data_IF_222866052789
#
_entry.id   IF_222866052789
#
_cell.length_a   1.000
_cell.length_b   1.000
_cell.length_c   1.000
_cell.angle_alpha   90.00
_cell.angle_beta   90.00
_cell.angle_gamma   90.00
#
_symmetry.space_group_name_H-M   'P 1'
#
loop_
_entity.id
_entity.type
_entity.pdbx_description
1 polymer ?
#
# COMPACT_ATOMS: atom_id res chain seq x y z
N UNK A 1 9.48 25.63 31.20
CA UNK A 1 8.47 24.67 30.56
C UNK A 1 8.13 25.43 29.17
N UNK A 2 8.80 25.11 27.79
CA UNK A 2 8.18 24.62 26.60
C UNK A 2 7.22 24.46 26.46
N UNK A 3 5.62 25.17 26.06
CA UNK A 3 5.12 24.32 25.50
C UNK A 3 5.38 23.60 24.23
N UNK A 4 5.27 22.32 23.99
CA UNK A 4 5.24 21.60 22.83
C UNK A 4 3.98 21.79 22.04
N UNK A 5 3.91 22.50 20.83
CA UNK A 5 2.94 22.45 20.20
C UNK A 5 2.46 21.44 19.37
N UNK A 6 1.37 20.77 19.13
CA UNK A 6 1.09 19.95 18.61
C UNK A 6 1.77 19.75 17.01
N UNK A 7 2.07 19.31 16.07
CA UNK A 7 2.41 19.12 14.74
C UNK A 7 1.47 19.74 13.93
N UNK A 8 1.55 20.39 13.15
CA UNK A 8 0.38 21.03 12.33
C UNK A 8 -0.42 19.94 11.27
N UNK A 9 -1.54 20.10 10.72
CA UNK A 9 -2.02 18.80 9.95
C UNK A 9 -1.00 18.75 8.25
N UNK A 10 -0.56 19.63 7.86
CA UNK A 10 0.23 19.12 6.48
C UNK A 10 1.71 18.75 7.25
N UNK A 11 1.96 19.11 8.68
CA UNK A 11 3.02 17.90 8.92
C UNK A 11 2.72 16.81 8.77
N UNK A 12 1.86 16.65 9.69
CA UNK A 12 1.28 15.38 9.80
C UNK A 12 1.06 14.64 9.09
N UNK A 13 0.75 15.29 7.95
CA UNK A 13 0.13 14.23 6.43
C UNK A 13 1.47 14.10 5.68
N UNK A 14 2.29 14.97 5.76
CA UNK A 14 3.96 14.54 5.22
C UNK A 14 4.34 13.59 5.64
N UNK A 15 4.70 13.97 7.08
CA UNK A 15 5.76 13.46 7.58
C UNK A 15 5.47 11.37 7.24
N UNK A 16 4.17 11.20 7.48
CA UNK A 16 3.70 9.86 7.37
C UNK A 16 3.61 9.41 5.90
N UNK A 17 2.98 10.46 4.93
CA UNK A 17 3.36 10.14 3.52
C UNK A 17 4.87 9.65 3.03
N UNK A 18 5.80 10.21 4.20
CA UNK A 18 6.86 10.15 3.74
C UNK A 18 7.72 8.89 4.41
N UNK A 19 6.52 8.33 5.67
CA UNK A 19 6.79 6.90 6.01
C UNK A 19 6.50 6.01 5.32
N UNK A 20 5.08 6.42 4.60
CA UNK A 20 4.44 5.33 3.85
C UNK A 20 5.78 4.65 2.68
N UNK A 21 5.86 5.96 1.82
CA UNK A 21 7.13 5.36 0.78
C UNK A 21 8.45 5.00 1.25
N UNK A 22 8.99 4.83 2.54
CA UNK A 22 9.92 4.54 3.10
C UNK A 22 9.62 2.26 3.59
N UNK A 23 8.29 2.52 4.19
CA UNK A 23 7.73 1.12 4.18
C UNK A 23 7.94 0.39 2.43
N UNK A 24 7.43 1.35 1.61
CA UNK A 24 6.90 0.63 0.53
C UNK A 24 8.71 0.54 -0.14
N UNK A 25 9.54 1.36 0.20
CA UNK A 25 11.05 0.71 -0.61
C UNK A 25 11.75 -0.46 0.27
N UNK A 26 11.45 -0.46 1.37
CA UNK A 26 11.85 -1.71 2.10
C UNK A 26 11.48 -2.72 1.24
N UNK A 27 9.96 -2.88 1.52
CA UNK A 27 9.20 -3.71 1.10
C UNK A 27 9.37 -4.50 -0.76
N UNK A 28 9.82 -3.30 -1.48
CA UNK A 28 10.73 -3.50 -2.02
C UNK A 28 11.90 -4.48 -2.71
N UNK A 29 12.73 -3.95 -1.38
CA UNK A 29 13.90 -4.52 -0.88
C UNK A 29 13.59 -6.07 -0.51
N UNK A 30 12.76 -6.21 0.36
CA UNK A 30 12.41 -7.53 1.11
C UNK A 30 12.02 -8.39 -0.16
N UNK A 31 11.21 -8.08 -1.04
CA UNK A 31 10.72 -9.10 -2.11
C UNK A 31 11.46 -9.29 -3.25
N UNK A 32 12.27 -8.52 -3.41
CA UNK A 32 13.67 -8.74 -4.31
C UNK A 32 14.59 -10.00 -3.84
N UNK A 33 15.12 -10.03 -2.02
CA UNK A 33 15.43 -10.71 -1.44
C UNK A 33 15.17 -11.93 -1.34
N UNK A 34 13.41 -11.65 -1.02
CA UNK A 34 12.50 -13.15 -0.82
C UNK A 34 12.96 -14.31 -2.18
N UNK A 35 12.59 -13.42 -3.88
CA UNK A 35 12.76 -14.32 -4.75
C UNK A 35 14.29 -14.59 -5.58
N UNK A 36 15.32 -14.40 -4.71
CA UNK A 36 16.24 -14.40 -5.26
C UNK A 36 17.20 -15.89 -3.92
N UNK A 37 16.54 -15.33 -2.98
CA UNK A 37 16.54 -16.75 -1.46
C UNK A 37 15.70 -17.84 -2.53
N UNK A 38 14.79 -17.83 -2.49
CA UNK A 38 13.41 -18.93 -3.07
C UNK A 38 14.35 -19.96 -4.21
N UNK A 39 15.05 -18.56 -5.14
CA UNK A 39 15.58 -19.31 -6.30
C UNK A 39 16.66 -20.09 -6.12
N UNK A 40 17.60 -19.71 -4.51
CA UNK A 40 18.90 -20.24 -4.07
C UNK A 40 18.66 -21.66 -3.14
N UNK A 41 17.40 -21.98 -3.42
CA UNK A 41 16.76 -23.10 -2.30
C UNK A 41 16.64 -22.31 -0.69
N UNK A 42 17.17 -21.38 -0.27
CA UNK A 42 17.36 -20.33 0.86
C UNK A 42 15.83 -20.66 1.97
N UNK A 43 15.30 -21.37 1.85
CA UNK A 43 13.95 -21.05 2.07
C UNK A 43 12.91 -20.42 3.59
N UNK A 44 14.52 -20.92 4.99
CA UNK A 44 14.39 -20.16 5.72
C UNK A 44 14.73 -18.87 5.71
N UNK A 45 15.35 -18.08 5.07
CA UNK A 45 15.79 -16.88 4.79
C UNK A 45 14.46 -16.05 3.87
N UNK A 46 14.29 -16.89 2.81
CA UNK A 46 13.05 -16.31 2.37
C UNK A 46 11.69 -16.29 3.33
N UNK A 47 11.76 -17.27 3.89
CA UNK A 47 10.33 -16.92 4.83
C UNK A 47 10.65 -15.59 5.42
N UNK A 48 11.89 -15.29 6.07
CA UNK A 48 11.81 -14.00 6.96
C UNK A 48 11.99 -12.70 6.06
N UNK A 49 12.16 -13.18 4.98
CA UNK A 49 12.05 -11.59 4.07
C UNK A 49 10.58 -11.71 3.68
N UNK A 50 9.81 -12.69 3.64
CA UNK A 50 8.35 -12.49 3.43
C UNK A 50 7.25 -12.15 4.40
N UNK A 51 8.18 -12.63 5.61
CA UNK A 51 7.43 -11.66 7.12
C UNK A 51 7.76 -10.86 6.89
N UNK A 52 8.89 -9.89 6.76
CA UNK A 52 9.48 -8.70 6.62
C UNK A 52 8.67 -8.12 5.28
N UNK A 53 8.27 -8.13 5.05
CA UNK A 53 7.49 -7.90 4.07
C UNK A 53 6.02 -7.91 4.16
N UNK A 54 5.28 -8.44 4.86
CA UNK A 54 3.79 -8.40 5.84
C UNK A 54 4.25 -7.68 6.59
N UNK A 55 4.99 -7.64 7.43
CA UNK A 55 5.43 -6.32 8.50
C UNK A 55 5.07 -4.87 7.75
N UNK A 56 6.43 -4.53 6.69
CA UNK A 56 6.07 -3.26 6.09
C UNK A 56 4.59 -3.05 5.40
N UNK A 57 4.47 -4.45 4.80
CA UNK A 57 2.22 -3.97 4.35
C UNK A 57 1.50 -3.57 5.76
N UNK A 58 1.84 -3.74 6.77
CA UNK A 58 1.19 -3.68 8.00
C UNK A 58 1.53 -2.01 8.45
N UNK A 59 2.73 -1.75 7.92
CA UNK A 59 3.07 -0.32 8.79
C UNK A 59 3.21 0.57 7.58
N UNK A 60 2.52 0.33 5.87
CA UNK A 60 2.43 1.28 5.33
C UNK A 60 0.83 1.45 5.42
N UNK A 61 -0.23 0.50 6.13
CA UNK A 61 -1.58 0.68 6.44
C UNK A 61 -1.60 1.92 7.72
N UNK A 62 -0.78 1.96 8.72
CA UNK A 62 -0.92 2.70 9.81
C UNK A 62 0.21 3.97 9.19
N UNK A 63 0.82 4.15 8.63
CA UNK A 63 1.27 5.20 8.07
C UNK A 63 -0.07 6.05 7.34
N UNK A 64 -0.19 5.08 6.84
CA UNK A 64 -1.69 5.81 5.78
C UNK A 64 -2.48 6.74 6.62
N UNK A 65 -3.16 5.57 7.54
CA UNK A 65 -4.28 5.95 9.34
C UNK A 65 -3.72 7.12 9.60
N UNK A 66 -2.52 7.33 9.77
CA UNK A 66 -1.26 8.31 10.55
C UNK A 66 -1.40 9.77 10.17
N UNK A 67 -1.06 9.48 8.79
CA UNK A 67 -1.37 10.84 7.58
C UNK A 67 -2.72 11.14 6.99
N UNK A 68 -3.44 10.67 7.71
CA UNK A 68 -5.05 11.14 7.76
C UNK A 68 -5.72 11.32 9.58
N UNK A 69 -4.68 11.35 10.31
CA UNK A 69 -5.29 11.81 11.76
C UNK A 69 -5.64 13.45 11.81
N UNK A 70 -6.55 13.83 11.12
CA UNK A 70 -7.09 15.47 11.12
C UNK A 70 -8.66 15.23 10.57
N UNK A 71 -9.45 16.26 11.14
CA UNK A 71 -10.69 16.22 10.15
C UNK A 71 -11.30 16.58 8.71
N UNK A 72 -11.85 16.43 8.29
CA UNK A 72 -12.40 16.82 6.73
C UNK A 72 -11.98 17.94 6.38
N UNK A 73 -13.06 18.86 6.88
CA UNK A 73 -12.85 20.37 6.71
C UNK A 73 -11.54 20.79 6.62
N UNK A 74 -10.34 20.23 7.86
CA UNK A 74 -8.97 20.92 7.53
C UNK A 74 -8.37 19.99 6.27
N UNK A 75 -8.58 18.90 6.16
CA UNK A 75 -8.01 18.44 4.79
C UNK A 75 -8.47 18.82 3.41
N UNK A 76 -9.95 19.64 3.06
CA UNK A 76 -10.39 20.12 2.19
C UNK A 76 -9.24 21.87 2.19
N UNK A 77 -9.66 22.29 2.81
CA UNK A 77 -8.85 23.77 3.34
C UNK A 77 -7.35 23.70 3.44
N UNK A 78 -6.70 22.49 3.84
CA UNK A 78 -4.89 22.74 3.76
C UNK A 78 -4.52 21.75 3.17
N UNK A 79 -4.67 20.56 3.28
CA UNK A 79 -3.99 19.19 2.55
C UNK A 79 -4.28 19.18 1.68
N UNK A 80 -5.56 18.94 0.81
CA UNK A 80 -6.08 19.13 -0.31
C UNK A 80 -5.86 20.22 -1.45
N UNK A 81 -5.80 21.26 -0.78
CA UNK A 81 -5.13 23.20 -1.26
C UNK A 81 -3.42 22.54 -1.36
N UNK A 82 -3.08 21.93 -0.70
CA UNK A 82 -1.28 21.81 -1.27
C UNK A 82 -1.34 20.99 -1.56
N UNK A 83 -2.02 20.03 -2.65
CA UNK A 83 -1.94 19.14 -3.94
C UNK A 83 -2.25 19.30 -5.06
N UNK A 84 -2.87 21.31 -4.43
CA UNK A 84 -3.09 21.25 -6.41
C UNK A 84 -2.15 22.64 -6.45
N UNK A 85 -2.26 23.05 -7.99
CA UNK A 85 -1.62 24.23 -8.29
C UNK A 85 -2.20 25.79 -7.78
N UNK A 86 -1.03 26.43 -7.16
CA UNK A 86 0.36 26.00 -7.70
C UNK A 86 1.21 25.70 -7.03
N UNK A 87 0.83 24.74 -5.91
CA UNK A 87 2.06 24.34 -5.25
C UNK A 87 3.03 22.90 -5.65
N UNK A 88 1.96 22.23 -6.78
CA UNK A 88 2.13 21.05 -7.33
C UNK A 88 2.33 21.67 -9.06
N UNK A 89 3.21 20.64 -9.79
CA UNK A 89 3.41 21.07 -11.01
C UNK A 89 2.30 20.30 -11.66
N UNK A 90 1.36 19.08 -11.19
CA UNK A 90 0.55 18.29 -12.00
C UNK A 90 -1.06 18.95 -11.36
N UNK A 91 -1.78 19.17 -12.18
CA UNK A 91 -3.15 18.80 -11.70
C UNK A 91 -3.73 17.75 -10.98
N UNK A 92 -2.84 16.18 -11.55
CA UNK A 92 -3.68 15.02 -11.74
C UNK A 92 -3.02 14.37 -10.45
N UNK A 93 -1.90 14.93 -9.02
CA UNK A 93 -1.38 14.36 -8.10
C UNK A 93 -1.44 13.14 -7.64
N UNK A 94 -1.28 12.09 -7.92
CA UNK A 94 -1.59 10.48 -7.25
C UNK A 94 -0.18 9.73 -7.40
N UNK A 95 -0.22 9.28 -5.74
CA UNK A 95 0.84 7.88 -5.47
C UNK A 95 0.76 7.02 -6.67
N UNK A 96 -0.49 6.98 -7.18
CA UNK A 96 0.40 5.96 -8.41
C UNK A 96 1.07 6.37 -9.53
N UNK A 97 1.55 7.50 -9.59
CA UNK A 97 2.30 8.33 -10.07
C UNK A 97 3.79 7.98 -9.88
N UNK A 98 3.84 7.66 -8.60
CA UNK A 98 5.29 6.99 -8.20
C UNK A 98 6.15 6.10 -8.64
N UNK A 99 7.45 6.34 -8.63
CA UNK A 99 8.21 5.22 -9.74
C UNK A 99 8.62 4.01 -8.69
N UNK A 100 8.33 3.96 -7.36
CA UNK A 100 8.10 3.37 -6.44
C UNK A 100 7.12 2.08 -6.53
N UNK A 101 5.82 3.15 -6.79
CA UNK A 101 4.96 1.91 -7.30
C UNK A 101 4.70 0.86 -8.18
N UNK A 102 5.18 1.43 -9.01
CA UNK A 102 5.27 0.78 -10.93
C UNK A 102 6.22 -0.35 -10.23
N UNK A 103 7.61 0.06 -10.00
CA UNK A 103 8.80 -1.13 -9.78
C UNK A 103 7.66 -1.91 -8.56
N UNK A 104 7.29 -1.70 -7.70
CA UNK A 104 6.06 -2.75 -6.68
C UNK A 104 5.37 -3.96 -7.33
N UNK A 105 4.88 -2.81 -8.33
CA UNK A 105 3.30 -3.56 -9.05
C UNK A 105 4.85 -4.56 -10.47
N UNK A 106 5.82 -4.33 -10.75
CA UNK A 106 6.90 -4.95 -11.44
C UNK A 106 6.51 -6.32 -10.84
N UNK A 107 7.57 -6.65 -9.74
CA UNK A 107 7.66 -7.16 -8.78
C UNK A 107 7.07 -8.27 -8.54
N UNK A 108 5.60 -7.61 -8.14
CA UNK A 108 4.58 -8.41 -7.78
C UNK A 108 4.01 -9.47 -9.24
N UNK A 109 4.21 -8.78 -10.52
CA UNK A 109 4.22 -9.84 -11.90
C UNK A 109 4.92 -10.63 -11.34
N UNK A 110 6.35 -10.55 -11.28
CA UNK A 110 7.34 -11.33 -11.84
C UNK A 110 7.45 -12.46 -10.38
N UNK A 111 6.82 -12.18 -9.49
CA UNK A 111 6.61 -13.26 -8.07
C UNK A 111 5.66 -14.39 -8.35
N UNK A 112 4.25 -13.66 -9.12
CA UNK A 112 3.14 -14.32 -9.24
C UNK A 112 3.81 -15.90 -10.09
N UNK A 113 4.40 -16.55 -10.44
CA UNK A 113 4.93 -17.91 -10.89
C UNK A 113 5.65 -18.17 -9.53
N UNK A 114 6.07 -17.38 -8.70
CA UNK A 114 6.29 -18.30 -7.48
C UNK A 114 5.76 -18.42 -6.59
N UNK A 115 4.38 -17.79 -6.42
CA UNK A 115 3.47 -18.02 -5.65
C UNK A 115 2.34 -19.40 -5.80
N UNK A 116 2.84 -19.31 -7.40
CA UNK A 116 1.74 -20.45 -8.17
C UNK A 116 2.29 -21.67 -7.30
N UNK A 117 3.95 -22.04 -7.52
CA UNK A 117 4.71 -22.64 -7.08
C UNK A 117 5.32 -23.06 -6.19
N UNK A 118 4.82 -22.36 -4.90
CA UNK A 118 5.34 -22.15 -3.67
C UNK A 118 5.51 -23.44 -2.98
N UNK A 119 6.67 -23.23 -2.72
CA UNK A 119 7.22 -24.44 -1.54
C UNK A 119 6.39 -24.50 -0.47
N UNK A 120 6.02 -25.36 0.26
CA UNK A 120 5.02 -26.13 1.54
C UNK A 120 5.87 -24.91 3.06
N UNK A 121 6.85 -24.92 3.25
CA UNK A 121 7.61 -24.45 4.17
C UNK A 121 7.09 -22.99 3.84
N UNK A 122 6.91 -22.07 3.16
CA UNK A 122 6.36 -20.88 2.66
C UNK A 122 4.86 -20.20 2.70
N UNK A 123 4.34 -21.47 3.17
CA UNK A 123 2.28 -20.76 2.77
C UNK A 123 2.36 -20.52 3.96
N UNK A 124 2.81 -20.46 5.38
CA UNK A 124 2.66 -19.65 6.29
C UNK A 124 2.83 -18.34 6.18
N UNK A 125 4.04 -17.90 5.83
CA UNK A 125 4.62 -16.65 5.54
C UNK A 125 3.81 -16.10 4.28
N UNK A 126 3.15 -16.83 3.40
CA UNK A 126 2.66 -15.88 2.38
C UNK A 126 1.19 -15.78 2.60
N UNK A 127 0.11 -16.71 3.29
CA UNK A 127 -0.95 -16.15 3.53
C UNK A 127 -0.64 -15.00 4.77
N UNK A 128 0.55 -14.50 5.70
CA UNK A 128 0.54 -13.77 6.34
C UNK A 128 0.47 -12.45 5.57
N UNK A 129 1.63 -12.56 4.57
CA UNK A 129 1.66 -11.66 3.33
C UNK A 129 0.22 -11.06 2.43
N UNK A 130 -0.41 -12.12 2.13
CA UNK A 130 -1.84 -11.98 1.48
C UNK A 130 -2.34 -11.05 2.56
N UNK A 131 -2.85 -11.41 3.57
CA UNK A 131 -3.52 -10.99 5.24
C UNK A 131 -3.12 -9.42 5.22
N UNK A 132 -1.85 -9.04 5.27
CA UNK A 132 -1.07 -7.86 5.25
C UNK A 132 -1.59 -6.58 4.55
N UNK A 133 -1.64 -7.38 2.93
CA UNK A 133 -2.44 -6.63 1.73
C UNK A 133 -3.64 -6.68 1.95
N UNK A 134 -4.42 -7.14 2.55
CA UNK A 134 -5.58 -6.82 2.36
C UNK A 134 -6.08 -6.31 3.24
N UNK A 135 -5.03 -6.22 4.57
CA UNK A 135 -5.62 -5.10 5.37
C UNK A 135 -5.03 -3.65 5.27
N UNK A 136 -3.54 -3.63 4.24
CA UNK A 136 -2.97 -2.19 3.54
C UNK A 136 -4.45 -1.65 2.59
N UNK A 137 -4.93 -2.62 1.74
CA UNK A 137 -6.17 -1.98 1.04
C UNK A 137 -6.84 -1.93 1.45
N UNK A 138 -7.79 -2.23 2.88
CA UNK A 138 -8.88 -2.03 3.50
C UNK A 138 -8.54 -0.64 3.91
N UNK A 139 -7.20 -0.28 4.49
CA UNK A 139 -6.87 0.89 5.46
C UNK A 139 -6.66 2.11 4.24
N UNK A 140 -6.39 1.54 3.54
CA UNK A 140 -6.30 3.06 2.07
C UNK A 140 -7.81 2.82 1.79
N UNK A 141 -8.55 2.40 1.19
CA UNK A 141 -10.02 2.79 1.16
C UNK A 141 -10.76 3.13 2.02
N UNK A 142 -10.47 2.89 3.42
CA UNK A 142 -11.05 3.32 4.63
C UNK A 142 -10.53 4.86 4.94
N UNK A 143 -9.74 5.36 4.98
CA UNK A 143 -8.87 6.36 5.24
C UNK A 143 -9.19 7.45 4.28
N UNK A 144 -9.57 7.17 2.36
CA UNK A 144 -10.12 7.81 1.33
C UNK A 144 -11.49 7.74 1.76
N UNK A 145 -12.14 6.64 1.75
CA UNK A 145 -13.77 7.17 2.52
C UNK A 145 -13.77 8.28 3.50
N UNK A 146 -13.22 8.60 4.44
CA UNK A 146 -13.23 9.72 5.32
C UNK A 146 -13.38 11.30 4.47
N UNK A 147 -12.69 11.40 3.48
CA UNK A 147 -12.52 12.73 2.80
C UNK A 147 -12.90 13.26 1.49
N UNK A 148 -13.25 12.23 1.42
CA UNK A 148 -13.61 12.27 -0.48
C UNK A 148 -14.83 11.66 -0.23
N UNK A 149 -16.00 12.32 -0.59
CA UNK A 149 -17.38 11.97 -1.26
C UNK A 149 -17.68 11.80 -2.94
N UNK A 150 -16.70 12.43 -3.57
CA UNK A 150 -16.56 12.20 -5.30
C UNK A 150 -15.19 11.60 -5.76
N UNK A 151 -15.02 11.86 -6.72
CA UNK A 151 -13.40 11.55 -7.26
C UNK A 151 -12.10 11.61 -6.73
N UNK A 152 -11.11 11.20 -6.94
CA UNK A 152 -9.80 11.53 -6.44
C UNK A 152 -8.96 12.91 -7.50
N UNK A 153 -8.10 13.85 -7.24
CA UNK A 153 -7.51 14.76 -7.68
C UNK A 153 -7.18 13.78 -9.25
N UNK A 154 -6.82 12.16 -9.44
CA UNK A 154 -6.65 11.89 -10.82
C UNK A 154 -7.98 11.82 -11.42
N UNK A 155 -9.33 11.01 -10.65
CA UNK A 155 -10.61 10.71 -11.35
C UNK A 155 -11.89 11.76 -10.59
N UNK A 156 -12.16 12.81 -11.42
CA UNK A 156 -12.63 13.58 -10.76
C UNK A 156 -14.20 12.79 -10.81
N UNK A 157 -14.57 12.31 -11.85
CA UNK A 157 -15.77 11.72 -12.32
C UNK A 157 -15.83 10.13 -12.07
N UNK A 158 -14.87 9.83 -11.02
CA UNK A 158 -15.17 8.16 -10.53
C UNK A 158 -15.00 7.65 -9.08
N UNK A 159 -15.82 7.65 -8.11
CA UNK A 159 -15.63 6.98 -7.05
C UNK A 159 -14.42 6.64 -6.76
N UNK A 160 -13.46 7.52 -5.86
CA UNK A 160 -12.05 6.72 -5.16
C UNK A 160 -12.06 5.36 -4.95
N UNK A 161 -13.30 4.84 -4.00
CA UNK A 161 -12.89 4.20 -3.27
C UNK A 161 -13.21 2.46 -4.23
N UNK A 162 -14.29 3.14 -5.14
CA UNK A 162 -14.52 2.06 -6.12
C UNK A 162 -13.21 1.67 -6.81
N UNK A 163 -12.74 2.42 -7.25
CA UNK A 163 -10.92 2.81 -8.27
C UNK A 163 -10.28 1.56 -7.21
N UNK A 164 -9.88 2.02 -5.63
CA UNK A 164 -9.04 0.97 -5.01
C UNK A 164 -9.37 0.03 -4.84
N UNK A 165 -11.20 -0.28 -4.20
CA UNK A 165 -11.22 -1.46 -4.52
C UNK A 165 -11.15 -2.41 -5.89
N UNK A 166 -11.16 -1.82 -7.21
CA UNK A 166 -10.96 -2.11 -8.14
C UNK A 166 -9.06 -2.41 -8.13
N UNK A 167 -8.34 -1.97 -8.04
CA UNK A 167 -6.95 -2.17 -7.68
C UNK A 167 -6.12 -3.18 -6.79
N UNK A 168 -6.80 -3.13 -5.63
CA UNK A 168 -7.51 -4.99 -4.63
C UNK A 168 -7.42 -5.52 -5.55
N UNK A 169 -8.22 -6.20 -6.19
CA UNK A 169 -8.84 -7.42 -6.75
C UNK A 169 -7.87 -7.55 -7.50
N UNK A 170 -7.24 -6.69 -8.42
CA UNK A 170 -6.06 -6.90 -9.37
C UNK A 170 -4.62 -6.94 -8.86
N UNK A 171 -4.58 -6.55 -7.83
CA UNK A 171 -3.16 -7.23 -7.13
C UNK A 171 -3.14 -8.22 -6.16
N UNK A 172 -4.48 -8.38 -5.73
CA UNK A 172 -4.95 -9.74 -5.41
C UNK A 172 -4.89 -11.12 -6.06
N UNK A 173 -5.02 -10.83 -7.16
CA UNK A 173 -4.53 -12.07 -8.49
C UNK A 173 -3.35 -11.99 -8.88
N UNK A 174 -2.03 -11.09 -8.64
CA UNK A 174 -1.15 -11.35 -8.39
C UNK A 174 -0.13 -11.71 -7.70
N UNK A 175 -0.31 -11.57 -6.28
CA UNK A 175 -0.30 -12.33 -4.88
C UNK A 175 -0.78 -13.18 -4.53
N UNK A 176 -1.69 -13.88 -5.27
CA UNK A 176 -2.59 -15.16 -4.30
C UNK A 176 -3.58 -15.64 -5.70
N UNK A 177 -2.46 -16.26 -6.68
CA UNK A 177 -3.02 -16.69 -7.57
C UNK A 177 -3.67 -18.35 -7.39
N UNK A 178 -3.52 -18.52 -6.47
CA UNK A 178 -4.90 -19.57 -6.15
C UNK A 178 -6.14 -19.38 -5.39
N UNK A 179 -5.83 -18.23 -4.64
CA UNK A 179 -6.73 -18.11 -3.89
C UNK A 179 -8.25 -17.94 -4.75
N UNK A 180 -8.63 -17.68 -6.02
CA UNK A 180 -9.43 -17.89 -6.89
C UNK A 180 -10.06 -19.72 -7.31
N UNK A 181 -9.56 -20.08 -6.33
CA UNK A 181 -9.61 -21.98 -6.21
C UNK A 181 -10.75 -22.41 -5.74
N UNK A 182 -11.33 -21.39 -4.79
CA UNK A 182 -12.95 -22.23 -3.83
C UNK A 182 -14.30 -21.71 -4.53
N UNK A 183 -14.76 -22.24 -5.59
CA UNK A 183 -16.06 -22.12 -6.32
C UNK A 183 -17.31 -22.15 -5.00
N UNK A 184 -16.93 -22.55 -3.99
CA UNK A 184 -18.38 -22.94 -3.09
C UNK A 184 -18.01 -21.39 -1.87
N UNK A 185 -18.26 -20.73 -2.26
CA UNK A 185 -19.21 -19.59 -1.14
C UNK A 185 -20.58 -19.05 -1.79
N UNK A 186 -20.97 -19.27 -1.75
CA UNK A 186 -22.69 -19.06 -2.16
C UNK A 186 -22.91 -18.09 -0.84
#
# INVERSE_FOLDING_TARGET
MIALSPPSPYAIWREFHWAFFLNVQGLIVSLRRFQLLVERGQLTSAEQELNTASTLLVSSAASMELAASFPKDVYEATVRASMTQPHVESDDFSGLMSWDHAVLISIWRDLRPIFETLPNELVSAHSKFIAAYKYLAESHAGVCSRFVDSGSLRFEDRNAVDTLRRFERGRLGLIDPKGKGCPFHS
#
